data_IF_712031258504
#
_entry.id   IF_712031258504
#
_cell.length_a   1.000
_cell.length_b   1.000
_cell.length_c   1.000
_cell.angle_alpha   90.00
_cell.angle_beta   90.00
_cell.angle_gamma   90.00
#
_symmetry.space_group_name_H-M   'P 1'
#
loop_
_entity.id
_entity.type
_entity.pdbx_description
1 polymer ?
#
# COMPACT_ATOMS: atom_id res chain seq x y z
N UNK A 1 -12.55 3.42 9.26
CA UNK A 1 -13.58 3.14 8.39
C UNK A 1 -12.78 1.63 7.73
N UNK A 2 -14.16 0.76 7.26
CA UNK A 2 -13.66 -0.50 6.83
C UNK A 2 -13.00 -0.22 5.57
N UNK A 3 -12.27 -0.56 5.29
CA UNK A 3 -11.26 -0.74 3.91
C UNK A 3 -11.46 -2.15 3.26
N UNK A 4 -12.69 -1.99 2.21
CA UNK A 4 -12.81 -3.07 1.50
C UNK A 4 -12.23 -3.37 0.34
N UNK A 5 -11.26 -4.61 0.34
CA UNK A 5 -10.25 -4.58 -1.01
C UNK A 5 -10.66 -6.80 -0.87
N UNK A 6 -10.48 -7.18 -2.15
CA UNK A 6 -9.74 -8.73 -2.58
C UNK A 6 -8.96 -8.64 -2.15
N UNK A 7 -8.43 -10.15 -1.02
CA UNK A 7 -7.70 -10.71 -0.27
C UNK A 7 -6.78 -10.96 -1.85
N UNK A 8 -5.68 -10.55 -1.87
CA UNK A 8 -4.88 -10.71 -3.09
C UNK A 8 -3.06 -11.72 -2.57
N UNK A 9 -2.92 -11.55 -1.63
CA UNK A 9 -1.99 -12.16 -0.41
C UNK A 9 -2.43 -13.58 0.37
N UNK A 10 -2.02 -14.47 0.22
CA UNK A 10 -1.91 -15.62 1.52
C UNK A 10 -2.19 -15.00 2.73
N UNK A 11 -2.84 -15.72 3.04
CA UNK A 11 -3.35 -16.30 4.76
C UNK A 11 -2.45 -16.13 5.78
N UNK A 12 -1.87 -15.29 6.79
CA UNK A 12 -1.07 -14.99 7.46
C UNK A 12 0.18 -14.82 6.79
N UNK A 13 0.63 -14.08 5.84
CA UNK A 13 1.57 -13.65 5.26
C UNK A 13 2.21 -12.55 6.24
N UNK A 14 3.55 -12.44 6.01
CA UNK A 14 4.29 -11.77 7.35
C UNK A 14 4.45 -10.64 6.21
N UNK A 15 4.17 -9.12 7.23
CA UNK A 15 4.37 -8.00 6.71
C UNK A 15 5.59 -7.39 7.08
N UNK A 16 6.58 -7.66 7.87
CA UNK A 16 7.49 -7.29 8.38
C UNK A 16 8.57 -6.15 7.14
N UNK A 17 8.60 -7.08 5.83
CA UNK A 17 9.58 -6.93 4.64
C UNK A 17 8.92 -5.45 4.36
N UNK A 18 7.10 -5.47 4.01
CA UNK A 18 6.72 -3.90 3.96
C UNK A 18 6.88 -3.19 4.86
N UNK A 19 6.81 -3.39 6.22
CA UNK A 19 6.52 -2.47 7.27
C UNK A 19 8.36 -1.70 7.33
N UNK A 20 9.12 -2.43 7.17
CA UNK A 20 10.23 -2.11 7.04
C UNK A 20 10.86 -1.31 5.87
N UNK A 21 10.56 -1.73 4.60
CA UNK A 21 10.33 -0.77 3.19
C UNK A 21 9.67 0.54 3.07
N UNK A 22 8.20 0.29 3.93
CA UNK A 22 7.41 1.73 3.96
C UNK A 22 8.31 2.76 4.84
N UNK A 23 8.58 2.35 6.24
CA UNK A 23 9.49 2.86 7.24
C UNK A 23 10.50 3.87 6.79
N UNK A 24 11.14 2.96 5.76
CA UNK A 24 12.68 3.59 5.23
C UNK A 24 11.89 4.76 4.28
N UNK A 25 11.30 4.33 3.17
CA UNK A 25 10.69 5.12 2.37
C UNK A 25 10.04 6.70 3.01
N UNK A 26 9.38 6.15 3.99
CA UNK A 26 9.19 7.70 4.75
C UNK A 26 9.81 8.83 5.74
N UNK A 27 11.21 8.13 5.94
CA UNK A 27 12.15 8.91 6.62
C UNK A 27 13.20 9.04 5.67
N UNK A 28 12.72 9.28 4.17
CA UNK A 28 13.56 10.01 3.04
C UNK A 28 14.92 8.72 2.69
N UNK A 29 15.23 7.90 3.27
CA UNK A 29 15.84 6.87 3.13
C UNK A 29 15.13 6.11 1.91
N UNK A 30 14.77 6.25 1.08
CA UNK A 30 14.31 4.86 -0.33
C UNK A 30 16.15 4.30 -0.40
N UNK A 31 15.89 3.19 -1.01
CA UNK A 31 16.72 2.26 -1.24
C UNK A 31 16.73 2.81 -3.03
N UNK A 32 17.17 4.01 -3.43
CA UNK A 32 17.35 4.59 -4.49
C UNK A 32 18.63 3.79 -5.00
N UNK A 33 18.63 2.43 -5.48
CA UNK A 33 19.67 2.90 -6.40
C UNK A 33 18.74 2.87 -8.29
N UNK A 34 18.15 3.96 -8.01
CA UNK A 34 17.80 4.33 -9.34
C UNK A 34 19.54 4.19 -10.51
N UNK A 35 19.84 3.34 -10.69
CA UNK A 35 20.95 3.52 -11.81
C UNK A 35 21.53 2.15 -11.50
N UNK A 36 22.02 1.28 -10.81
CA UNK A 36 23.25 0.60 -10.61
C UNK A 36 22.91 -0.95 -10.74
N UNK A 37 22.87 -1.25 -12.59
CA UNK A 37 22.16 -2.51 -12.50
C UNK A 37 23.20 -4.16 -11.89
N UNK A 38 23.75 -3.68 -10.95
CA UNK A 38 24.52 -4.64 -9.76
C UNK A 38 23.65 -5.15 -8.55
N UNK A 39 22.40 -4.31 -8.18
CA UNK A 39 22.15 -4.82 -7.28
C UNK A 39 20.57 -4.74 -7.38
N UNK A 40 19.72 -6.19 -7.91
CA UNK A 40 18.59 -5.79 -7.98
C UNK A 40 17.40 -5.25 -7.06
N UNK A 41 16.99 -3.84 -7.13
CA UNK A 41 15.70 -3.55 -6.83
C UNK A 41 14.58 -4.87 -6.31
N UNK A 42 14.88 -4.73 -4.96
CA UNK A 42 14.30 -6.22 -4.49
C UNK A 42 12.85 -5.79 -4.83
N UNK A 43 12.49 -6.61 -5.26
CA UNK A 43 11.62 -7.86 -5.26
C UNK A 43 10.03 -7.18 -5.33
N UNK A 44 9.47 -6.58 -4.94
CA UNK A 44 7.74 -6.26 -4.90
C UNK A 44 7.24 -6.77 -6.30
N UNK A 45 7.88 -7.32 -7.49
CA UNK A 45 6.98 -7.49 -8.72
C UNK A 45 7.13 -9.11 -9.01
N UNK A 46 7.70 -9.72 -7.99
CA UNK A 46 7.34 -10.83 -7.66
C UNK A 46 7.31 -11.42 -6.46
N UNK A 47 6.24 -10.97 -5.33
CA UNK A 47 6.65 -11.08 -4.36
C UNK A 47 5.71 -12.33 -4.01
N UNK A 48 6.55 -13.56 -3.02
CA UNK A 48 5.91 -14.54 -2.98
C UNK A 48 4.42 -15.28 -2.32
N UNK A 49 4.47 -13.54 -1.58
CA UNK A 49 3.26 -13.46 -0.63
C UNK A 49 1.82 -13.66 -1.20
N UNK A 50 1.94 -12.81 -2.82
CA UNK A 50 1.18 -12.46 -3.57
C UNK A 50 0.45 -14.08 -4.33
N UNK A 51 -0.84 -14.33 -3.85
CA UNK A 51 -1.87 -15.78 -4.96
C UNK A 51 -1.39 -15.68 -6.45
N UNK A 52 -1.51 -16.24 -7.50
CA UNK A 52 -1.34 -16.74 -8.93
C UNK A 52 -2.61 -15.56 -9.16
N UNK A 53 -4.20 -15.82 -8.60
CA UNK A 53 -4.83 -15.31 -8.93
C UNK A 53 -5.31 -13.23 -8.79
N UNK A 54 -4.44 -13.31 -7.30
CA UNK A 54 -4.14 -11.70 -6.78
C UNK A 54 -3.26 -10.96 -7.60
N UNK A 55 -1.92 -12.22 -8.35
CA UNK A 55 -1.34 -11.16 -9.27
C UNK A 55 -2.00 -10.80 -10.36
N UNK A 56 -3.22 -11.25 -11.00
CA UNK A 56 -3.96 -10.91 -12.31
C UNK A 56 -4.81 -9.80 -11.71
N UNK A 57 -5.42 -9.87 -10.10
CA UNK A 57 -6.41 -8.50 -10.05
C UNK A 57 -5.56 -7.54 -9.61
N UNK A 58 -4.38 -7.48 -9.22
CA UNK A 58 -3.40 -6.43 -8.72
C UNK A 58 -3.12 -5.61 -10.22
N UNK A 59 -2.65 -6.55 -11.48
CA UNK A 59 -2.64 -6.35 -12.47
C UNK A 59 -3.57 -5.22 -13.34
N UNK A 60 -4.62 -5.85 -12.88
CA UNK A 60 -6.00 -4.94 -13.39
C UNK A 60 -6.82 -3.96 -12.53
N UNK A 61 -5.82 -4.28 -11.49
CA UNK A 61 -6.72 -3.19 -10.15
C UNK A 61 -8.30 -3.54 -9.97
N UNK A 62 -8.44 -4.72 -10.29
CA UNK A 62 -9.58 -5.30 -9.56
C UNK A 62 -9.67 -5.70 -8.49
N UNK A 63 -8.82 -6.28 -7.67
CA UNK A 63 -8.75 -6.09 -6.30
C UNK A 63 -9.21 -4.70 -5.52
N UNK A 64 -9.47 -3.80 -6.07
CA UNK A 64 -9.84 -2.30 -5.30
C UNK A 64 -11.27 -2.08 -5.35
N UNK A 65 -12.14 -3.17 -6.85
CA UNK A 65 -13.44 -2.18 -6.80
C UNK A 65 -14.29 -2.69 -5.78
N UNK A 66 -14.14 -3.12 -4.39
CA UNK A 66 -14.77 -3.64 -3.36
C UNK A 66 -14.83 -2.19 -2.80
N UNK A 67 -13.80 -1.04 -3.08
CA UNK A 67 -13.70 0.26 -2.55
C UNK A 67 -14.68 1.05 -2.94
N UNK A 68 -15.64 0.92 -4.24
CA UNK A 68 -16.44 1.91 -4.69
C UNK A 68 -17.76 1.48 -3.95
N UNK A 69 -17.83 0.92 -2.68
CA UNK A 69 -18.66 0.68 -1.84
C UNK A 69 -18.38 1.62 -1.02
N UNK A 70 -17.20 1.73 -0.54
CA UNK A 70 -16.78 2.59 0.34
C UNK A 70 -17.00 3.97 0.08
N UNK A 71 -16.82 5.06 -1.13
CA UNK A 71 -16.94 6.17 -2.33
C UNK A 71 -18.33 6.10 -1.84
N UNK A 72 -19.41 4.97 -2.26
CA UNK A 72 -20.89 5.26 -2.35
C UNK A 72 -21.95 5.34 -0.94
N UNK A 73 -20.90 4.35 0.64
CA UNK A 73 -21.19 5.03 1.45
C UNK A 73 -20.75 6.31 2.43
N UNK A 74 -19.72 6.78 1.31
CA UNK A 74 -19.20 7.91 2.25
C UNK A 74 -18.34 8.11 2.93
N UNK A 75 -17.48 6.92 3.13
CA UNK A 75 -16.26 6.68 3.88
C UNK A 75 -15.21 7.29 3.05
N UNK A 76 -15.22 6.93 1.55
CA UNK A 76 -13.80 7.36 0.98
C UNK A 76 -14.71 8.64 -0.06
N UNK A 77 -13.61 9.41 -0.47
CA UNK A 77 -14.06 9.60 -2.09
C UNK A 77 -13.29 9.11 -3.19
N UNK A 78 -13.66 9.49 -4.53
CA UNK A 78 -13.15 9.62 -5.85
C UNK A 78 -11.68 10.08 -6.27
N UNK A 79 -11.70 10.99 -5.68
CA UNK A 79 -10.26 11.85 -5.39
C UNK A 79 -9.81 12.03 -4.12
N UNK A 80 -8.79 11.41 -3.57
CA UNK A 80 -8.61 11.99 -2.17
C UNK A 80 -6.97 11.40 -2.28
N UNK A 81 -6.17 11.40 -0.64
CA UNK A 81 -4.95 10.60 -0.31
C UNK A 81 -4.80 9.19 -0.20
N UNK A 82 -4.26 8.16 -0.38
CA UNK A 82 -4.59 7.07 0.04
C UNK A 82 -4.21 6.63 1.53
N UNK A 83 -5.30 5.98 2.05
CA UNK A 83 -5.57 5.80 3.61
C UNK A 83 -4.42 5.07 4.02
N UNK A 84 -3.27 5.49 4.94
CA UNK A 84 -2.43 4.87 5.40
C UNK A 84 -3.00 3.43 6.13
N UNK A 85 -1.76 2.41 6.00
CA UNK A 85 -1.71 1.78 7.09
C UNK A 85 -1.56 1.90 8.48
N UNK A 86 -1.51 0.72 9.67
CA UNK A 86 -1.61 1.93 11.24
C UNK A 86 0.09 2.35 11.23
N UNK A 87 0.88 0.97 10.41
CA UNK A 87 2.21 0.97 11.16
C UNK A 87 3.36 2.17 10.12
N UNK A 88 2.32 2.62 9.14
CA UNK A 88 2.86 3.45 8.28
C UNK A 88 2.56 4.81 9.22
N UNK A 89 1.54 5.53 9.68
CA UNK A 89 1.11 6.23 10.33
C UNK A 89 2.40 6.55 11.59
N UNK A 90 2.53 5.13 12.36
CA UNK A 90 3.56 5.12 13.28
C UNK A 90 4.73 6.03 12.99
N UNK A 91 5.48 5.62 11.85
CA UNK A 91 6.41 6.49 11.18
C UNK A 91 6.46 7.79 10.67
N UNK A 92 4.87 8.33 10.70
CA UNK A 92 4.91 10.04 9.95
C UNK A 92 5.36 10.67 11.01
N UNK A 93 6.29 11.74 10.61
CA UNK A 93 6.72 12.96 11.12
C UNK A 93 5.13 13.93 11.56
N UNK A 94 5.55 15.07 12.30
CA UNK A 94 3.89 15.80 12.26
C UNK A 94 3.09 16.63 11.29
N UNK A 95 4.27 16.79 10.05
CA UNK A 95 3.98 17.60 9.02
C UNK A 95 2.70 16.34 8.08
N UNK A 96 3.54 15.31 7.83
CA UNK A 96 2.85 13.83 7.41
C UNK A 96 1.46 13.52 8.07
N UNK A 97 1.21 13.92 8.89
CA UNK A 97 -0.02 13.91 9.32
C UNK A 97 -1.47 14.52 8.99
N UNK A 98 -0.93 15.82 7.89
CA UNK A 98 -1.93 17.02 7.66
C UNK A 98 -2.87 16.19 6.84
N UNK A 99 -2.03 14.83 5.80
CA UNK A 99 -3.14 14.45 4.99
C UNK A 99 -4.18 13.49 5.05
N UNK A 100 -4.12 13.06 6.92
CA UNK A 100 -5.04 12.15 7.49
C UNK A 100 -6.66 13.00 8.01
N UNK A 101 -6.29 14.57 7.69
CA UNK A 101 -7.71 15.53 7.93
C UNK A 101 -8.43 15.41 6.96
N UNK A 102 -8.14 14.75 5.75
CA UNK A 102 -8.42 14.52 4.22
C UNK A 102 -9.38 13.27 3.93
N UNK A 103 -10.91 13.84 3.45
CA UNK A 103 -11.60 12.38 2.90
C UNK A 103 -10.43 11.38 2.35
N UNK A 104 -10.11 9.89 2.12
CA UNK A 104 -9.53 9.05 1.98
C UNK A 104 -10.24 9.15 0.67
N UNK A 105 -9.09 8.76 -0.39
CA UNK A 105 -9.46 8.59 -1.98
C UNK A 105 -8.61 7.49 -2.55
#
# INVERSE_FOLDING_TARGET
>A
FLFLKFRTMRAGADDREHREYQRRYIEGRPDTNMGDSRRPVYKLHDDPRVTRTGRWLRRTSLDELPQLLNVLRGDMSVVGPRPPIPYEVEAYELWHRKRLDMKPG
#
